data_IF_240204979316
#
_entry.id   IF_240204979316
#
_cell.length_a   1.000
_cell.length_b   1.000
_cell.length_c   1.000
_cell.angle_alpha   90.00
_cell.angle_beta   90.00
_cell.angle_gamma   90.00
#
_symmetry.space_group_name_H-M   'P 1'
#
loop_
_entity.id
_entity.type
_entity.pdbx_description
1 polymer ?
#
# COMPACT_ATOMS: atom_id res chain seq x y z
N UNK A 1 -4.52 0.01 27.73
CA UNK A 1 -3.84 -0.13 26.93
C UNK A 1 -3.82 -0.17 25.55
N UNK A 2 -3.93 0.90 24.85
CA UNK A 2 -4.51 1.30 23.73
C UNK A 2 -3.69 -0.08 22.67
N UNK A 3 -4.44 -0.35 21.93
CA UNK A 3 -4.23 -1.37 20.88
C UNK A 3 -4.02 -0.55 19.89
N UNK A 4 -3.03 -0.06 19.24
CA UNK A 4 -2.65 0.63 17.97
C UNK A 4 -2.93 -0.61 16.68
N UNK A 5 -4.29 -0.49 15.86
CA UNK A 5 -4.42 -1.38 15.36
C UNK A 5 -3.48 -1.14 14.04
N UNK A 6 -2.79 -0.09 13.27
CA UNK A 6 -1.85 0.58 12.71
C UNK A 6 -1.31 1.36 13.30
N UNK A 7 -0.17 1.91 12.73
CA UNK A 7 0.89 2.40 12.76
C UNK A 7 1.92 3.23 11.51
N UNK A 8 2.76 4.55 12.14
CA UNK A 8 3.73 4.77 11.53
C UNK A 8 3.43 4.88 10.32
N UNK A 9 4.80 5.19 9.48
CA UNK A 9 5.44 5.61 8.22
C UNK A 9 4.45 4.91 7.47
N UNK A 10 4.23 3.37 7.06
CA UNK A 10 3.07 2.98 6.36
C UNK A 10 2.47 2.04 6.72
N UNK A 11 2.05 2.80 7.71
CA UNK A 11 0.87 2.13 8.54
C UNK A 11 0.72 0.88 8.82
N UNK A 12 2.12 0.52 9.33
CA UNK A 12 1.75 -0.99 10.18
C UNK A 12 0.90 -1.89 10.73
N UNK A 13 0.36 -2.44 9.90
CA UNK A 13 -0.86 -3.73 11.08
C UNK A 13 -0.07 -4.26 11.96
N UNK A 14 -0.95 -5.10 12.91
CA UNK A 14 -0.59 -5.81 14.23
C UNK A 14 0.06 -7.20 13.32
N UNK A 15 -0.42 -7.99 12.45
CA UNK A 15 0.25 -9.09 11.56
C UNK A 15 1.27 -9.08 11.06
N UNK A 16 1.57 -7.28 9.97
CA UNK A 16 2.70 -7.21 9.41
C UNK A 16 3.60 -6.93 10.53
N UNK A 17 3.84 -5.98 11.50
CA UNK A 17 4.47 -5.86 12.70
C UNK A 17 5.03 -7.25 12.98
N UNK A 18 4.07 -8.37 13.50
CA UNK A 18 4.55 -9.61 14.23
C UNK A 18 5.35 -10.14 13.23
N UNK A 19 5.13 -10.61 11.57
CA UNK A 19 6.16 -10.78 10.44
C UNK A 19 7.70 -10.61 10.36
N UNK A 20 7.29 -9.26 10.53
CA UNK A 20 8.22 -7.64 10.82
C UNK A 20 9.61 -8.16 11.58
N UNK A 21 9.03 -8.72 12.97
CA UNK A 21 9.82 -9.68 14.64
C UNK A 21 9.47 -8.22 15.31
N UNK A 22 8.62 -7.68 14.92
CA UNK A 22 8.02 -6.25 16.03
C UNK A 22 6.79 -6.13 16.44
N UNK A 23 6.01 -5.35 16.83
CA UNK A 23 5.31 -5.01 17.40
C UNK A 23 4.81 -3.64 17.42
N UNK A 24 3.42 -3.27 16.61
CA UNK A 24 3.02 -1.66 16.87
C UNK A 24 3.27 -0.99 17.68
N UNK A 25 3.58 -1.31 18.89
CA UNK A 25 3.91 -0.52 19.96
C UNK A 25 5.28 0.03 19.83
N UNK A 26 6.12 -0.95 19.42
CA UNK A 26 7.78 -0.58 19.45
C UNK A 26 7.86 0.26 18.41
N UNK A 27 7.30 -0.08 17.12
CA UNK A 27 7.23 0.70 15.81
C UNK A 27 6.66 2.01 16.24
N UNK A 28 5.68 2.20 16.75
CA UNK A 28 5.28 3.84 17.52
C UNK A 28 5.86 4.27 18.41
N UNK A 29 6.92 3.53 19.20
CA UNK A 29 7.91 4.12 19.16
C UNK A 29 9.72 4.72 19.02
N UNK A 30 9.17 4.22 17.79
CA UNK A 30 10.71 4.66 17.06
C UNK A 30 10.16 6.18 16.34
N UNK A 31 11.62 6.36 16.39
CA UNK A 31 11.86 7.99 15.36
C UNK A 31 11.95 7.37 13.83
N UNK A 32 11.28 8.51 13.42
CA UNK A 32 11.12 8.27 11.72
C UNK A 32 12.65 7.80 10.94
N UNK A 33 13.60 7.87 11.11
CA UNK A 33 14.99 6.69 10.58
C UNK A 33 15.05 5.61 11.06
N UNK A 34 14.42 5.19 12.25
CA UNK A 34 14.64 3.90 12.85
C UNK A 34 13.68 2.95 12.03
N UNK A 35 12.18 3.67 11.76
CA UNK A 35 11.07 3.29 11.09
C UNK A 35 11.52 2.73 9.51
N UNK A 36 11.97 3.90 9.27
CA UNK A 36 12.73 2.99 8.16
C UNK A 36 13.36 2.12 7.78
N UNK A 37 13.85 1.63 8.85
CA UNK A 37 14.63 0.11 8.65
C UNK A 37 13.79 -1.10 8.50
N UNK A 38 12.38 -0.98 9.39
CA UNK A 38 11.48 -1.80 8.89
C UNK A 38 10.12 -1.58 7.65
N UNK A 39 10.19 -0.10 7.12
CA UNK A 39 10.10 -0.13 5.58
C UNK A 39 10.53 -0.99 4.73
N UNK A 40 12.13 -0.86 4.61
CA UNK A 40 12.55 -1.63 4.08
C UNK A 40 12.61 -2.85 4.12
N UNK A 41 12.86 -3.31 5.21
CA UNK A 41 12.00 -4.87 5.15
C UNK A 41 10.68 -5.22 4.89
N UNK A 42 9.53 -4.56 4.71
CA UNK A 42 8.47 -4.80 4.65
C UNK A 42 8.50 -5.12 2.84
N UNK A 43 9.09 -3.87 2.68
CA UNK A 43 9.29 -3.49 1.18
C UNK A 43 10.18 -5.26 0.39
N UNK A 44 10.96 -5.60 1.00
CA UNK A 44 11.42 -6.46 0.47
C UNK A 44 11.10 -7.95 1.24
N UNK A 45 10.44 -8.21 2.40
CA UNK A 45 9.79 -9.01 2.27
C UNK A 45 8.02 -9.12 1.36
N UNK A 46 7.60 -8.16 0.76
CA UNK A 46 6.40 -8.34 -0.33
C UNK A 46 7.09 -8.37 -1.75
N UNK A 47 8.30 -7.95 -1.61
CA UNK A 47 9.29 -8.34 -3.12
C UNK A 47 9.44 -10.12 -3.34
N UNK A 48 9.78 -10.55 -1.83
CA UNK A 48 10.08 -11.73 -1.87
C UNK A 48 8.69 -12.92 -2.06
N UNK A 49 7.68 -12.29 -1.44
CA UNK A 49 6.63 -13.32 -1.58
C UNK A 49 5.60 -12.78 -2.76
N UNK A 50 6.38 -12.28 -3.47
CA UNK A 50 5.21 -12.19 -5.06
C UNK A 50 6.54 -12.43 -6.08
N UNK A 51 7.73 -12.65 -5.82
CA UNK A 51 8.74 -12.80 -7.01
C UNK A 51 8.76 -11.49 -7.84
N UNK A 52 8.58 -10.49 -7.16
CA UNK A 52 8.35 -8.90 -8.00
C UNK A 52 9.90 -8.29 -7.42
N UNK A 53 11.10 -8.19 -7.54
CA UNK A 53 11.92 -7.15 -6.86
C UNK A 53 11.75 -5.85 -6.91
N UNK A 54 11.98 -5.14 -5.94
CA UNK A 54 11.86 -3.90 -5.90
C UNK A 54 12.66 -2.73 -6.63
N UNK A 55 13.39 -3.54 -7.90
CA UNK A 55 14.15 -2.34 -8.63
C UNK A 55 13.46 -2.66 -9.75
N UNK A 56 12.09 -3.47 -10.06
CA UNK A 56 11.20 -3.04 -11.15
C UNK A 56 9.96 -2.27 -10.49
N UNK A 57 10.00 -2.18 -9.45
CA UNK A 57 8.35 -1.33 -8.33
C UNK A 57 8.63 0.22 -9.32
N UNK A 58 7.46 0.34 -9.76
CA UNK A 58 6.64 1.75 -10.33
C UNK A 58 6.50 2.62 -8.90
N UNK A 59 5.90 3.68 -8.85
CA UNK A 59 5.42 3.94 -7.85
C UNK A 59 4.00 3.59 -7.41
N UNK A 60 3.11 3.08 -8.94
CA UNK A 60 1.91 2.31 -8.61
C UNK A 60 2.38 1.16 -7.79
N UNK A 61 3.42 -0.01 -7.94
CA UNK A 61 3.81 -0.82 -7.15
C UNK A 61 3.89 -0.75 -5.89
N UNK A 62 5.25 0.79 -5.52
CA UNK A 62 4.97 0.60 -4.39
C UNK A 62 3.55 0.83 -3.26
N UNK A 63 2.32 1.47 -3.72
CA UNK A 63 1.32 1.59 -3.54
C UNK A 63 1.06 0.60 -3.01
N UNK A 64 1.12 -0.27 -3.90
CA UNK A 64 0.17 -1.41 -4.41
C UNK A 64 0.93 -2.58 -3.64
N UNK A 65 2.05 -2.73 -3.12
CA UNK A 65 2.45 -3.13 -2.38
C UNK A 65 2.47 -3.27 -0.81
N UNK A 66 1.89 -2.16 -0.17
CA UNK A 66 1.14 -1.71 1.05
C UNK A 66 -0.34 -2.18 0.50
N UNK A 67 -1.05 -1.48 -0.25
CA UNK A 67 -2.79 -1.55 -0.24
C UNK A 67 -3.12 -3.13 -0.53
N UNK A 68 -2.50 -3.83 -1.54
CA UNK A 68 -3.24 -4.69 -2.23
C UNK A 68 -2.20 -5.31 -3.06
N UNK A 69 -1.34 -6.34 -2.49
CA UNK A 69 0.21 -6.57 -2.95
C UNK A 69 -0.24 -7.39 -4.61
N UNK A 70 -0.56 -8.19 -4.69
CA UNK A 70 -0.77 -8.97 -5.30
C UNK A 70 -1.32 -8.48 -6.61
N UNK A 71 -1.76 -6.95 -6.66
CA UNK A 71 -2.19 -6.63 -7.40
C UNK A 71 -1.16 -5.74 -8.46
N UNK A 72 0.40 -5.65 -7.86
CA UNK A 72 1.21 -5.32 -8.15
C UNK A 72 1.39 -6.28 -9.81
N UNK A 73 1.11 -7.67 -9.88
CA UNK A 73 1.38 -8.25 -10.99
C UNK A 73 0.17 -8.13 -11.75
N UNK A 74 -0.90 -7.57 -12.04
CA UNK A 74 -1.61 -7.40 -12.47
C UNK A 74 -1.14 -6.27 -13.49
N UNK A 75 -1.94 -6.62 -15.23
CA UNK A 75 -1.88 -5.96 -16.00
C UNK A 75 -2.93 -4.34 -15.83
N UNK A 76 -2.75 -3.73 -16.79
CA UNK A 76 -3.14 -1.95 -16.06
C UNK A 76 -4.95 -2.19 -16.64
N UNK A 77 -5.36 -3.18 -17.15
CA UNK A 77 -6.45 -3.34 -17.65
C UNK A 77 -7.14 -4.14 -16.72
N UNK A 78 -6.69 -5.16 -16.01
CA UNK A 78 -6.83 -6.25 -14.98
C UNK A 78 -8.07 -5.67 -13.76
N UNK A 79 -8.53 -6.35 -13.67
CA UNK A 79 -9.55 -5.83 -12.51
C UNK A 79 -9.27 -5.89 -10.91
N UNK A 80 -8.99 -5.23 -10.32
CA UNK A 80 -8.37 -5.45 -8.45
C UNK A 80 -9.90 -5.88 -7.91
N UNK A 81 -10.80 -5.35 -7.76
CA UNK A 81 -11.96 -5.58 -7.30
C UNK A 81 -13.31 -5.44 -7.94
N UNK A 82 -14.46 -5.85 -7.42
CA UNK A 82 -15.38 -5.78 -8.37
C UNK A 82 -16.79 -5.63 -7.29
N UNK A 83 -17.81 -4.95 -8.18
CA UNK A 83 -19.25 -4.98 -6.97
C UNK A 83 -19.86 -5.93 -6.60
N UNK A 84 -19.94 -6.15 -5.12
CA UNK A 84 -20.60 -7.28 -4.14
C UNK A 84 -19.34 -8.01 -3.58
N UNK A 85 -18.22 -7.54 -3.93
CA UNK A 85 -16.99 -7.83 -2.68
C UNK A 85 -17.24 -7.17 -2.28
N UNK A 86 -16.83 -6.50 -0.77
CA UNK A 86 -16.57 -6.38 0.70
C UNK A 86 -15.48 -5.01 0.05
N UNK A 87 -14.30 -5.81 -0.19
CA UNK A 87 -13.17 -5.29 -0.76
C UNK A 87 -13.36 -3.80 -2.07
N UNK A 88 -14.35 -4.05 -2.69
CA UNK A 88 -14.78 -2.91 -3.73
C UNK A 88 -15.70 -2.19 -2.80
N UNK A 89 -16.43 -2.36 -1.66
CA UNK A 89 -17.52 -1.85 -1.24
C UNK A 89 -17.03 -0.67 0.03
N UNK A 90 -15.37 -1.07 0.18
CA UNK A 90 -14.89 0.04 1.13
C UNK A 90 -13.85 0.91 0.29
N UNK A 91 -13.77 0.56 -0.58
CA UNK A 91 -12.71 0.93 -2.13
C UNK A 91 -13.25 1.76 -3.37
N UNK A 92 -14.18 2.38 -3.11
CA UNK A 92 -14.93 2.94 -4.42
C UNK A 92 -14.63 4.02 -4.51
N UNK A 93 -13.15 5.03 -4.07
CA UNK A 93 -12.93 6.21 -4.36
C UNK A 93 -12.33 5.70 -5.66
N UNK A 94 -12.09 4.50 -5.48
CA UNK A 94 -10.72 3.85 -6.69
C UNK A 94 -11.85 3.51 -7.72
N UNK A 95 -12.82 3.76 -7.74
CA UNK A 95 -13.92 3.40 -9.56
C UNK A 95 -13.96 4.94 -9.74
N UNK A 96 -13.42 5.05 -10.81
CA UNK A 96 -13.41 6.16 -11.54
C UNK A 96 -14.22 6.41 -12.26
N UNK A 97 -14.80 5.68 -13.41
CA UNK A 97 -15.68 5.68 -14.27
C UNK A 97 -17.66 5.02 -13.89
N UNK A 98 -17.27 4.15 -12.68
CA UNK A 98 -18.40 4.32 -11.63
C UNK A 98 -18.94 3.19 -12.66
N UNK A 99 -18.41 2.11 -13.33
CA UNK A 99 -18.73 0.92 -14.21
C UNK A 99 -18.98 -0.03 -12.94
N UNK A 100 -18.80 -0.41 -11.96
CA UNK A 100 -18.80 -0.87 -10.63
C UNK A 100 -17.50 -2.13 -10.69
N UNK A 101 -16.64 -1.52 -11.29
CA UNK A 101 -15.11 -2.45 -11.06
C UNK A 101 -14.22 -1.40 -10.93
N UNK A 102 -13.09 -1.76 -10.30
CA UNK A 102 -11.81 -0.96 -10.31
C UNK A 102 -10.80 -1.72 -10.26
N UNK A 103 -10.44 -1.24 -11.86
CA UNK A 103 -8.83 -2.19 -12.38
C UNK A 103 -7.33 -1.32 -11.61
N UNK A 104 -6.51 -1.94 -12.24
CA UNK A 104 -5.46 -1.47 -11.65
C UNK A 104 -4.71 -0.27 -12.27
N UNK A 105 -5.04 0.30 -13.42
CA UNK A 105 -4.72 1.85 -13.74
C UNK A 105 -5.85 2.73 -13.17
N UNK A 106 -6.74 2.50 -12.71
CA UNK A 106 -7.56 3.58 -11.67
C UNK A 106 -7.14 3.59 -10.31
N UNK A 107 -6.56 2.90 -9.62
CA UNK A 107 -5.54 2.68 -8.05
C UNK A 107 -4.47 3.81 -8.84
N UNK A 108 -3.72 3.42 -9.87
CA UNK A 108 -2.28 4.15 -10.23
C UNK A 108 -2.55 5.51 -10.40
N UNK A 109 -3.55 5.69 -11.10
CA UNK A 109 -3.80 6.91 -11.41
C UNK A 109 -4.39 8.05 -10.61
N UNK A 110 -4.65 7.46 -9.36
CA UNK A 110 -5.12 8.31 -8.21
C UNK A 110 -3.80 8.46 -7.50
N UNK A 111 -3.11 7.75 -7.63
CA UNK A 111 -1.85 8.24 -6.78
C UNK A 111 -1.01 9.05 -7.82
N UNK A 112 -0.44 8.95 -8.74
CA UNK A 112 -0.33 9.70 -9.49
C UNK A 112 -0.74 11.25 -9.20
N UNK A 113 -2.23 11.87 -9.07
CA UNK A 113 -2.45 12.63 -9.21
C UNK A 113 -2.39 13.24 -7.85
N UNK A 114 -2.53 12.96 -6.73
CA UNK A 114 -2.10 13.13 -5.58
C UNK A 114 -0.50 12.97 -5.08
N UNK A 115 -0.28 12.54 -5.89
CA UNK A 115 1.47 12.84 -5.68
C UNK A 115 1.94 14.02 -6.77
N UNK A 116 1.34 14.57 -7.97
CA UNK A 116 1.88 15.66 -8.30
C UNK A 116 1.24 16.56 -7.86
N UNK A 117 -0.23 16.47 -7.22
CA UNK A 117 -0.72 17.81 -6.45
C UNK A 117 0.10 18.18 -4.70
N UNK A 118 1.08 16.87 -4.42
CA UNK A 118 1.77 16.96 -3.34
C UNK A 118 2.86 18.02 -3.49
N UNK A 119 3.34 18.33 -4.76
CA UNK A 119 4.43 19.13 -5.50
C UNK A 119 4.12 20.74 -5.14
N UNK A 120 2.49 20.62 -5.37
CA UNK A 120 2.13 22.02 -5.10
C UNK A 120 2.80 22.72 -3.70
N UNK A 121 2.73 22.07 -2.23
CA UNK A 121 2.89 22.32 -1.36
C UNK A 121 4.58 22.30 -1.06
N UNK A 122 5.69 21.57 -2.39
CA UNK A 122 7.11 21.89 -1.46
C UNK A 122 7.20 23.38 -2.16
N UNK A 123 7.47 23.92 -1.23
CA UNK A 123 8.09 25.37 -0.92
C UNK A 123 9.59 25.79 -1.53
#
# INVERSE_FOLDING_TARGET
MFKHLDTGLIQFMSDTAKDLGTTTSKLAAMTHVEQMNYVKKYFEMQANNFDHPTNKWSLGDVYLSIFTPAAMLLKDSDIVYAKGQRAYAVNQFHDRNKDGKIIKSEIVKNIDEFYAKGFNYEG
#
